data_IF_297488982029
#
_entry.id   IF_297488982029
#
_cell.length_a   1.000
_cell.length_b   1.000
_cell.length_c   1.000
_cell.angle_alpha   90.00
_cell.angle_beta   90.00
_cell.angle_gamma   90.00
#
_symmetry.space_group_name_H-M   'P 1'
#
loop_
_entity.id
_entity.type
_entity.pdbx_description
1 polymer ?
#
# COMPACT_ATOMS: atom_id res chain seq x y z
N UNK A 1 -5.18 22.67 -3.52
CA UNK A 1 -4.13 21.91 -2.24
C UNK A 1 -4.91 20.09 -2.57
N UNK A 2 -3.84 19.53 -2.73
CA UNK A 2 -3.92 18.43 -2.36
C UNK A 2 -4.28 17.41 -1.07
N UNK A 3 -5.40 16.98 -1.20
CA UNK A 3 -5.99 16.97 0.24
C UNK A 3 -5.57 14.94 0.24
N UNK A 4 -5.51 14.62 1.63
CA UNK A 4 -4.92 13.02 1.42
C UNK A 4 -5.91 12.71 1.51
N UNK A 5 -5.79 11.18 0.74
CA UNK A 5 -6.97 10.28 0.03
C UNK A 5 -6.69 9.10 0.64
N UNK A 6 -7.33 7.59 -0.07
CA UNK A 6 -6.51 6.74 0.10
C UNK A 6 -6.37 6.31 -1.52
N UNK A 7 -4.78 5.81 -2.03
CA UNK A 7 -4.64 5.25 -2.98
C UNK A 7 -4.17 4.13 -2.70
N UNK A 8 -4.33 2.96 -4.04
CA UNK A 8 -4.25 1.66 -4.38
C UNK A 8 -3.19 1.70 -5.28
N UNK A 9 -2.04 1.47 -4.73
CA UNK A 9 -0.41 0.95 -5.58
C UNK A 9 -0.40 -0.28 -5.73
N UNK A 10 -0.65 -0.75 -6.94
CA UNK A 10 -1.26 -2.25 -7.43
C UNK A 10 0.40 -2.64 -8.16
N UNK A 11 1.06 -4.24 -7.94
CA UNK A 11 1.78 -4.66 -8.39
C UNK A 11 1.22 -6.36 -8.90
N UNK A 12 1.03 -6.10 -10.01
CA UNK A 12 0.60 -7.27 -10.92
C UNK A 12 1.70 -8.34 -11.02
N UNK A 13 1.82 -9.94 -11.89
CA UNK A 13 2.76 -10.41 -12.12
C UNK A 13 3.24 -11.38 -11.32
N UNK A 14 2.95 -11.40 -9.86
CA UNK A 14 3.25 -12.68 -9.08
C UNK A 14 2.92 -14.27 -9.56
N UNK A 15 3.22 -15.10 -9.91
CA UNK A 15 2.96 -16.47 -9.95
C UNK A 15 1.98 -17.28 -9.60
N UNK A 16 1.86 -16.95 -8.18
CA UNK A 16 0.39 -17.12 -7.21
C UNK A 16 0.49 -15.81 -6.21
N UNK A 17 -1.16 -15.97 -5.44
CA UNK A 17 -1.20 -15.35 -4.10
C UNK A 17 0.06 -15.20 -3.60
N UNK A 18 0.18 -16.65 -3.20
CA UNK A 18 1.79 -16.98 -1.85
C UNK A 18 2.47 -16.22 -1.89
N UNK A 19 2.70 -15.90 -3.88
CA UNK A 19 4.24 -15.04 -4.13
C UNK A 19 4.07 -13.45 -3.65
N UNK A 20 2.65 -13.21 -3.83
CA UNK A 20 2.20 -11.60 -3.83
C UNK A 20 2.31 -11.51 -2.43
N UNK A 21 1.43 -12.46 -1.35
CA UNK A 21 1.91 -12.60 0.26
C UNK A 21 3.10 -12.52 0.60
N UNK A 22 4.30 -13.09 -0.15
CA UNK A 22 5.55 -13.00 0.50
C UNK A 22 6.02 -12.07 0.17
N UNK A 23 5.70 -10.93 -0.65
CA UNK A 23 5.93 -9.45 -1.33
C UNK A 23 5.15 -8.42 0.02
N UNK A 24 4.54 -8.54 1.07
CA UNK A 24 4.51 -7.89 1.87
C UNK A 24 5.12 -7.54 2.95
N UNK A 25 5.73 -8.08 3.31
CA UNK A 25 7.11 -8.19 4.47
C UNK A 25 7.97 -7.03 4.03
N UNK A 26 8.79 -7.17 3.13
CA UNK A 26 9.99 -6.22 2.01
C UNK A 26 9.14 -4.76 1.27
N UNK A 27 8.13 -4.73 1.59
CA UNK A 27 7.13 -3.54 1.25
C UNK A 27 6.47 -2.74 2.62
N UNK A 28 5.88 -3.43 3.65
CA UNK A 28 6.47 -3.24 5.32
C UNK A 28 7.45 -2.49 6.04
N UNK A 29 8.88 -3.05 4.92
CA UNK A 29 10.18 -2.41 5.94
C UNK A 29 10.56 -1.07 5.01
N UNK A 30 9.95 -1.03 3.80
CA UNK A 30 9.84 -0.20 2.91
C UNK A 30 9.40 1.04 3.60
N UNK A 31 7.79 0.90 4.28
CA UNK A 31 6.69 2.60 4.24
C UNK A 31 7.03 2.53 5.57
N UNK A 32 7.47 1.02 6.03
CA UNK A 32 7.66 1.59 8.02
C UNK A 32 9.04 0.70 8.78
N UNK A 33 10.35 1.39 8.27
CA UNK A 33 12.25 1.14 8.56
C UNK A 33 12.07 0.67 9.51
N UNK A 34 11.20 1.57 10.73
CA UNK A 34 11.64 1.59 12.11
C UNK A 34 9.83 1.30 12.19
N UNK A 35 9.50 -0.15 12.95
CA UNK A 35 8.63 -0.67 13.34
C UNK A 35 7.85 -0.14 14.76
N UNK A 36 8.87 0.40 15.84
CA UNK A 36 8.59 1.23 16.87
C UNK A 36 8.54 2.70 17.00
N UNK A 37 8.57 3.66 15.71
CA UNK A 37 8.78 4.57 16.04
C UNK A 37 7.38 5.41 16.74
N UNK A 38 6.90 6.05 17.04
CA UNK A 38 5.44 6.98 17.35
C UNK A 38 5.23 7.32 16.44
N UNK A 39 4.17 6.90 15.81
CA UNK A 39 2.97 7.40 15.25
C UNK A 39 2.09 8.31 14.92
N UNK A 40 1.46 8.30 14.04
CA UNK A 40 1.39 7.81 13.18
C UNK A 40 2.23 7.81 11.93
N UNK A 41 1.98 6.10 10.99
CA UNK A 41 3.01 6.61 9.93
C UNK A 41 3.16 7.79 9.30
N UNK A 42 4.82 7.95 8.74
CA UNK A 42 4.97 9.24 7.84
C UNK A 42 4.18 9.00 6.55
N UNK A 43 3.03 7.78 6.03
CA UNK A 43 2.16 7.87 5.39
C UNK A 43 1.58 5.87 5.65
N UNK A 44 0.47 6.34 6.36
CA UNK A 44 -0.34 5.16 6.97
C UNK A 44 -0.51 4.60 5.58
N UNK A 45 -0.30 3.29 5.74
CA UNK A 45 -0.85 2.15 4.72
C UNK A 45 -1.95 1.05 5.42
N UNK A 46 -2.06 -0.09 4.21
CA UNK A 46 -2.48 -1.30 4.46
C UNK A 46 -2.30 -1.91 3.10
N UNK A 47 -2.07 -3.35 3.59
CA UNK A 47 -1.52 -4.63 2.57
C UNK A 47 -2.20 -5.91 2.35
N UNK A 48 -2.95 -6.03 1.12
CA UNK A 48 -3.03 -7.18 1.04
C UNK A 48 -3.06 -8.09 0.00
N UNK A 49 -2.79 -9.29 -0.91
CA UNK A 49 -2.35 -9.67 -2.06
C UNK A 49 -4.25 -10.77 -2.02
N UNK A 50 -4.38 -10.39 -3.68
CA UNK A 50 -5.25 -10.76 -4.23
C UNK A 50 -5.73 -11.51 -5.61
N UNK A 51 -5.86 -11.96 -5.93
CA UNK A 51 -6.08 -12.84 -7.37
C UNK A 51 -5.97 -12.07 -8.54
N UNK A 52 -5.25 -12.04 -9.29
CA UNK A 52 -5.11 -11.00 -10.49
C UNK A 52 -6.57 -11.57 -11.21
N UNK A 53 -7.46 -10.48 -11.61
CA UNK A 53 -8.24 -10.61 -12.71
C UNK A 53 -8.88 -10.71 -13.93
N UNK A 54 -7.43 -10.28 -14.48
CA UNK A 54 -7.22 -10.78 -15.86
C UNK A 54 -6.31 -11.86 -16.13
N UNK A 55 -5.58 -12.59 -15.02
CA UNK A 55 -5.01 -13.40 -15.24
C UNK A 55 -5.18 -14.35 -13.58
N UNK A 56 -6.06 -15.34 -13.98
CA UNK A 56 -6.32 -16.48 -13.07
C UNK A 56 -5.48 -17.30 -12.55
N UNK A 57 -5.02 -17.37 -11.61
CA UNK A 57 -4.26 -18.25 -10.49
C UNK A 57 -2.51 -17.09 -10.49
N UNK A 58 -2.75 -15.94 -11.30
CA UNK A 58 -1.82 -15.19 -10.81
C UNK A 58 -1.55 -14.15 -9.70
N UNK A 59 -1.02 -13.58 -8.86
CA UNK A 59 -1.30 -12.69 -7.47
C UNK A 59 -1.25 -11.18 -8.30
N UNK A 60 -2.07 -10.51 -7.32
CA UNK A 60 -1.51 -9.01 -7.02
C UNK A 60 -1.43 -8.91 -5.95
N UNK A 61 -0.19 -7.62 -5.47
CA UNK A 61 -0.38 -7.10 -4.11
C UNK A 61 -0.64 -5.87 -4.29
N UNK A 62 -1.76 -5.42 -3.07
CA UNK A 62 -2.33 -4.18 -3.10
C UNK A 62 -1.83 -3.20 -1.88
N UNK A 63 -1.52 -2.55 -2.29
CA UNK A 63 -1.15 -1.77 -1.49
C UNK A 63 -1.33 -0.21 -1.00
N UNK A 64 -2.27 -0.24 0.16
CA UNK A 64 -3.25 0.55 0.26
C UNK A 64 -2.73 2.33 0.75
N UNK A 65 -2.79 3.30 0.53
CA UNK A 65 -2.71 4.75 1.24
C UNK A 65 -2.74 5.60 1.23
N UNK A 66 -2.51 6.09 2.54
CA UNK A 66 -3.73 7.54 3.09
C UNK A 66 -2.65 8.86 3.07
N UNK A 67 -2.77 9.06 1.55
CA UNK A 67 -1.73 10.42 2.09
C UNK A 67 -2.42 11.24 0.41
N UNK A 68 -1.49 12.44 -0.18
CA UNK A 68 -1.67 13.01 -1.22
C UNK A 68 -1.32 12.15 -2.47
N UNK A 69 -2.01 12.51 -3.54
CA UNK A 69 -1.36 12.09 -4.77
C UNK A 69 -0.09 11.81 -5.43
N UNK A 70 0.61 13.12 -4.63
CA UNK A 70 2.14 13.06 -5.16
C UNK A 70 3.13 12.74 -4.43
N UNK A 71 2.75 12.04 -3.37
CA UNK A 71 3.55 11.00 -2.10
C UNK A 71 3.20 9.65 -2.51
N UNK A 72 2.00 9.66 -2.84
CA UNK A 72 1.59 8.02 -3.15
C UNK A 72 2.35 7.73 -4.89
N UNK A 73 2.79 9.04 -5.50
CA UNK A 73 3.32 8.51 -6.92
C UNK A 73 5.14 8.50 -6.58
N UNK A 74 5.25 9.29 -5.55
CA UNK A 74 6.68 9.10 -4.96
C UNK A 74 7.03 7.36 -4.53
N UNK A 75 5.70 6.62 -4.17
CA UNK A 75 6.22 5.82 -4.16
C UNK A 75 6.63 4.19 -4.92
N UNK A 76 5.57 4.16 -5.65
CA UNK A 76 5.46 3.57 -7.13
C UNK A 76 6.83 3.17 -7.49
N UNK A 77 8.19 4.17 -7.60
CA UNK A 77 9.48 3.36 -8.20
C UNK A 77 10.07 2.78 -6.98
N UNK A 78 10.01 2.85 -5.55
CA UNK A 78 10.34 2.27 -4.96
C UNK A 78 9.79 0.50 -4.56
N UNK A 79 8.39 0.63 -4.59
CA UNK A 79 7.75 -0.45 -4.30
C UNK A 79 7.84 -1.60 -5.22
N UNK A 80 8.02 -0.89 -6.77
CA UNK A 80 8.41 -1.53 -8.06
C UNK A 80 10.27 -2.02 -7.95
N UNK A 81 11.12 -1.30 -7.43
CA UNK A 81 12.53 -1.77 -6.77
C UNK A 81 12.41 -2.82 -6.59
N UNK A 82 11.87 -2.41 -4.94
CA UNK A 82 11.53 -4.07 -3.71
C UNK A 82 10.89 -5.63 -4.91
N UNK A 83 9.53 -5.29 -5.47
CA UNK A 83 9.08 -6.65 -6.00
C UNK A 83 9.53 -7.14 -7.55
N UNK A 84 11.00 -6.28 -7.97
CA UNK A 84 11.65 -6.43 -9.02
C UNK A 84 10.32 -6.43 -9.95
N UNK A 85 8.91 -5.46 -10.38
CA UNK A 85 8.01 -5.59 -11.05
C UNK A 85 7.36 -4.01 -10.91
N UNK A 86 6.97 -3.30 -12.58
CA UNK A 86 6.19 -2.26 -12.20
C UNK A 86 4.81 -2.10 -11.21
N UNK A 87 4.45 -1.00 -10.81
CA UNK A 87 3.84 -0.70 -9.61
C UNK A 87 2.64 0.32 -10.63
N UNK A 88 1.45 -0.27 -9.80
CA UNK A 88 0.77 1.23 -10.73
C UNK A 88 -0.18 1.59 -9.86
N UNK A 89 -0.78 2.89 -10.10
CA UNK A 89 -1.20 3.97 -8.85
C UNK A 89 -2.67 4.20 -9.41
N UNK A 90 -3.66 3.71 -8.42
CA UNK A 90 -4.91 3.79 -8.43
C UNK A 90 -5.76 4.62 -7.83
N UNK A 91 -6.76 5.71 -8.10
CA UNK A 91 -7.71 6.31 -6.98
C UNK A 91 -8.34 4.99 -6.21
N UNK A 92 -8.37 5.30 -5.08
CA UNK A 92 -9.32 4.13 -4.39
C UNK A 92 -10.48 5.13 -3.87
N UNK A 93 -11.50 3.93 -3.29
CA UNK A 93 -12.94 4.52 -2.68
C UNK A 93 -12.87 4.36 -1.31
N UNK A 94 -12.14 5.51 -0.46
CA UNK A 94 -11.83 5.77 1.45
C UNK A 94 -12.59 4.48 2.05
N UNK A 95 -14.05 4.26 1.38
CA UNK A 95 -15.04 3.36 2.16
C UNK A 95 -14.77 1.94 2.52
N UNK A 96 -13.83 1.51 1.22
CA UNK A 96 -13.16 -0.11 0.58
C UNK A 96 -11.74 -0.08 2.16
N UNK A 97 -11.26 1.25 2.87
CA UNK A 97 -10.09 1.21 3.73
C UNK A 97 -11.03 2.15 4.85
N UNK A 98 -11.97 1.47 5.36
CA UNK A 98 -12.38 2.50 6.91
C UNK A 98 -11.40 2.06 8.15
N UNK A 99 -10.58 1.04 8.02
CA UNK A 99 -10.02 0.50 9.13
C UNK A 99 -8.52 1.56 9.25
N UNK A 100 -8.30 1.64 7.60
CA UNK A 100 -7.20 2.21 7.43
C UNK A 100 -7.30 4.09 8.11
N UNK A 101 -8.31 4.71 7.71
CA UNK A 101 -8.29 5.96 7.72
C UNK A 101 -8.72 5.90 9.24
N UNK A 102 -9.79 4.87 9.66
CA UNK A 102 -9.63 5.04 11.01
C UNK A 102 -8.77 5.29 11.99
N UNK A 103 -7.50 4.47 12.06
CA UNK A 103 -6.21 3.60 13.02
C UNK A 103 -6.01 4.93 12.62
N UNK A 104 -5.20 5.99 11.54
CA UNK A 104 -4.93 7.16 11.44
C UNK A 104 -5.85 8.12 12.36
N UNK A 105 -6.76 8.13 12.05
CA UNK A 105 -7.45 9.32 12.99
C UNK A 105 -7.05 9.01 14.35
N UNK A 106 -7.36 8.30 14.98
CA UNK A 106 -6.84 7.46 16.24
C UNK A 106 -5.43 7.80 16.64
N UNK A 107 -4.49 7.61 16.06
CA UNK A 107 -2.97 7.48 15.77
C UNK A 107 -3.01 9.21 16.19
N UNK A 108 -3.35 9.73 14.98
CA UNK A 108 -3.12 11.27 14.94
C UNK A 108 -3.95 11.75 16.26
N UNK A 109 -4.72 11.51 16.70
CA UNK A 109 -5.23 12.08 17.98
C UNK A 109 -4.57 11.77 19.35
N UNK A 110 -3.83 10.53 19.49
CA UNK A 110 -3.03 10.68 20.17
C UNK A 110 -1.67 11.12 20.55
N UNK A 111 -1.50 11.51 19.27
CA UNK A 111 0.20 12.25 19.62
C UNK A 111 -0.01 13.56 19.59
#
# INVERSE_FOLDING_TARGET
>A
MDLSRVYEIRVAGFASDAEAVAAQDPIARLLCPDEFHRGPCEVPWSLCAVDDPDAPGRGVLVVAVLTTRSKALDLLHPIGEVTGRPAQLLDADPSDYEELVEQHRIEALAN
#
